data_IF_430100778418
#
_entry.id   IF_430100778418
#
_cell.length_a   1.000
_cell.length_b   1.000
_cell.length_c   1.000
_cell.angle_alpha   90.00
_cell.angle_beta   90.00
_cell.angle_gamma   90.00
#
_symmetry.space_group_name_H-M   'P 1'
#
loop_
_entity.id
_entity.type
_entity.pdbx_description
1 polymer ?
#
# COMPACT_ATOMS: atom_id res chain seq x y z
N UNK A 1 -18.44 -11.16 -4.24
CA UNK A 1 -18.28 -10.54 -3.32
C UNK A 1 -16.92 -10.27 -2.67
N UNK A 2 -16.04 -8.98 -2.51
CA UNK A 2 -15.38 -8.86 -2.15
C UNK A 2 -15.22 -8.62 -0.50
N UNK A 3 -14.79 -9.67 0.35
CA UNK A 3 -15.13 -9.40 2.22
C UNK A 3 -14.30 -8.62 2.49
N UNK A 4 -14.74 -7.14 3.07
CA UNK A 4 -13.41 -6.36 3.71
C UNK A 4 -13.17 -6.72 5.24
N UNK A 5 -12.86 -7.75 5.15
CA UNK A 5 -12.08 -8.21 6.23
C UNK A 5 -10.44 -7.48 6.59
N UNK A 6 -11.00 -6.13 8.23
CA UNK A 6 -9.76 -5.63 8.76
C UNK A 6 -8.92 -6.35 9.19
N UNK A 7 -8.44 -7.62 8.84
CA UNK A 7 -7.83 -8.97 8.72
C UNK A 7 -6.73 -9.38 7.46
N UNK A 8 -5.66 -9.58 7.64
CA UNK A 8 -4.87 -9.34 6.22
C UNK A 8 -3.92 -10.56 6.87
N UNK A 9 -4.51 -11.73 5.79
CA UNK A 9 -4.16 -12.94 6.02
C UNK A 9 -2.70 -13.08 5.63
N UNK A 10 -1.76 -13.81 6.15
CA UNK A 10 -0.35 -13.89 6.28
C UNK A 10 -0.07 -14.08 4.91
N UNK A 11 0.98 -12.90 3.94
CA UNK A 11 1.32 -13.58 2.24
C UNK A 11 0.63 -12.75 1.71
N UNK A 12 -0.83 -12.32 1.92
CA UNK A 12 -1.58 -11.49 0.93
C UNK A 12 -0.85 -10.03 0.17
N UNK A 13 -0.89 -10.05 -1.10
CA UNK A 13 -0.89 -8.77 -1.90
C UNK A 13 -1.91 -7.68 -2.22
N UNK A 14 -1.55 -6.75 -1.77
CA UNK A 14 -2.62 -5.44 -2.16
C UNK A 14 -1.89 -4.51 -3.26
N UNK A 15 -3.08 -4.26 -4.57
CA UNK A 15 -2.47 -3.62 -5.48
C UNK A 15 -2.54 -2.02 -4.93
N UNK A 16 -1.36 -1.15 -5.51
CA UNK A 16 -1.12 -0.30 -5.21
C UNK A 16 -0.99 0.88 -5.97
N UNK A 17 -1.69 2.33 -5.92
CA UNK A 17 -1.76 3.31 -6.72
C UNK A 17 -0.79 4.69 -6.02
N UNK A 18 -0.20 5.69 -6.44
CA UNK A 18 0.01 6.57 -6.59
C UNK A 18 0.11 7.67 -7.48
N UNK A 19 -1.25 8.67 -7.50
CA UNK A 19 -1.53 9.65 -7.98
C UNK A 19 0.07 10.92 -8.56
N UNK A 20 0.04 10.89 -9.69
CA UNK A 20 0.79 11.99 -10.30
C UNK A 20 0.63 13.20 -9.35
N UNK A 21 1.86 14.11 -8.96
CA UNK A 21 1.75 15.37 -8.47
C UNK A 21 2.90 16.42 -9.21
N UNK A 22 2.37 17.29 -9.95
CA UNK A 22 2.62 17.72 -11.29
C UNK A 22 3.89 18.83 -10.86
N UNK A 23 5.14 18.52 -10.76
CA UNK A 23 6.36 18.85 -10.80
C UNK A 23 7.13 18.48 -9.34
N UNK A 24 6.69 17.56 -8.98
CA UNK A 24 7.11 16.69 -7.87
C UNK A 24 7.37 15.41 -8.35
N UNK A 25 6.59 14.34 -9.15
CA UNK A 25 6.57 13.16 -8.76
C UNK A 25 5.51 12.81 -9.81
N UNK A 26 5.85 11.42 -10.65
CA UNK A 26 5.11 10.74 -11.70
C UNK A 26 3.92 9.73 -10.76
N UNK A 27 2.93 9.19 -11.39
CA UNK A 27 2.09 8.32 -11.04
C UNK A 27 3.34 7.11 -11.01
N UNK A 28 2.65 6.06 -9.94
CA UNK A 28 3.12 4.68 -9.73
C UNK A 28 2.29 3.63 -9.33
N UNK A 29 1.79 2.74 -10.47
CA UNK A 29 1.65 1.35 -9.51
C UNK A 29 2.18 0.50 -9.25
N UNK A 30 1.90 -0.11 -8.32
CA UNK A 30 2.86 -1.40 -7.29
C UNK A 30 2.10 -2.29 -6.99
N UNK A 31 2.32 -4.03 -6.44
CA UNK A 31 2.02 -4.66 -5.77
C UNK A 31 2.70 -4.89 -4.60
N UNK A 32 1.87 -5.00 -3.20
CA UNK A 32 3.27 -4.77 -2.43
C UNK A 32 2.09 -5.68 -1.63
N UNK A 33 3.00 -6.09 -0.08
CA UNK A 33 2.62 -7.21 0.73
C UNK A 33 2.77 -5.99 2.09
N UNK A 34 1.82 -5.59 2.30
CA UNK A 34 0.87 -4.69 3.79
C UNK A 34 2.25 -5.13 5.15
N UNK A 35 2.89 -4.43 5.44
CA UNK A 35 3.21 -4.79 7.06
C UNK A 35 2.41 -5.08 7.97
N UNK A 36 2.18 -6.05 8.87
CA UNK A 36 1.74 -6.26 9.82
C UNK A 36 1.85 -5.93 11.47
N UNK A 37 1.03 -5.29 11.69
CA UNK A 37 0.67 -4.26 13.42
C UNK A 37 2.30 -4.76 13.93
N UNK A 38 2.18 -5.97 14.11
CA UNK A 38 4.11 -6.47 15.08
C UNK A 38 4.99 -5.90 14.40
N UNK A 39 4.99 -6.34 12.91
CA UNK A 39 6.28 -5.59 12.57
C UNK A 39 6.25 -4.31 12.63
N UNK A 40 5.55 -3.70 11.90
CA UNK A 40 5.03 -2.04 12.12
C UNK A 40 5.62 -1.47 13.17
N UNK A 41 5.71 -1.89 14.26
CA UNK A 41 5.87 -1.80 16.01
C UNK A 41 7.47 -2.04 15.96
N UNK A 42 7.98 -2.65 15.13
CA UNK A 42 9.46 -3.15 15.36
C UNK A 42 10.38 -1.52 14.37
N UNK A 43 9.43 -1.92 13.39
CA UNK A 43 10.08 -0.66 12.20
C UNK A 43 9.86 0.84 13.18
N UNK A 44 8.76 1.07 13.31
CA UNK A 44 8.80 2.36 13.84
C UNK A 44 9.65 2.71 15.04
N UNK A 45 10.10 1.60 15.88
CA UNK A 45 10.88 1.97 17.26
C UNK A 45 12.38 1.92 16.28
N UNK A 46 12.66 1.19 15.20
CA UNK A 46 14.03 1.32 14.60
C UNK A 46 13.93 2.43 13.80
N UNK A 47 13.46 3.28 13.09
CA UNK A 47 13.13 4.58 12.39
C UNK A 47 13.57 5.64 13.70
N UNK A 48 12.73 5.48 14.93
CA UNK A 48 13.18 6.65 15.94
C UNK A 48 14.19 6.87 16.02
N UNK A 49 14.83 5.40 16.18
CA UNK A 49 16.51 5.47 16.75
C UNK A 49 17.93 5.47 15.70
N UNK A 50 17.12 6.33 14.83
CA UNK A 50 18.30 6.40 13.52
C UNK A 50 18.01 8.08 13.51
N UNK A 51 19.53 8.53 12.41
CA UNK A 51 19.38 9.82 12.52
C UNK A 51 18.43 9.68 10.76
N UNK A 52 18.11 10.75 10.58
CA UNK A 52 17.72 11.28 9.15
C UNK A 52 17.91 10.36 7.52
N UNK A 53 19.24 10.38 7.59
CA UNK A 53 19.27 9.74 6.37
C UNK A 53 19.50 8.01 6.66
N UNK A 54 19.79 7.93 8.17
CA UNK A 54 19.44 6.10 7.92
C UNK A 54 18.09 5.67 8.22
N UNK A 55 17.33 6.52 8.81
CA UNK A 55 15.59 6.50 8.24
C UNK A 55 15.44 6.01 6.91
N UNK A 56 16.20 7.06 6.06
CA UNK A 56 15.95 6.75 4.38
C UNK A 56 16.28 5.44 3.74
N UNK A 57 17.44 5.32 4.36
CA UNK A 57 17.86 3.88 4.17
C UNK A 57 17.15 2.58 4.47
N UNK A 58 16.80 2.57 5.74
CA UNK A 58 15.90 1.78 6.34
C UNK A 58 14.72 1.43 5.59
N UNK A 59 13.91 2.72 5.26
CA UNK A 59 12.72 3.15 4.51
C UNK A 59 12.73 2.40 3.07
N UNK A 60 13.96 2.50 2.37
CA UNK A 60 14.49 1.93 1.13
C UNK A 60 14.53 0.39 1.07
N UNK A 61 14.68 0.11 2.08
CA UNK A 61 14.64 -1.79 2.28
C UNK A 61 13.55 -2.05 2.98
N UNK A 62 12.81 -1.33 3.61
CA UNK A 62 11.81 -1.86 3.97
C UNK A 62 10.45 -2.01 2.42
N UNK A 63 10.68 -0.90 1.81
CA UNK A 63 10.25 -0.89 0.36
C UNK A 63 10.65 -1.90 -0.75
N UNK A 64 11.74 -2.11 -0.36
CA UNK A 64 12.29 -3.42 -1.45
C UNK A 64 12.17 -4.78 -0.87
N UNK A 65 11.76 -4.71 0.37
CA UNK A 65 11.02 -6.63 0.77
C UNK A 65 10.08 -6.14 0.54
N UNK A 66 8.87 -5.45 0.64
CA UNK A 66 7.39 -5.33 0.90
C UNK A 66 6.55 -5.00 -0.35
N UNK A 67 7.37 -4.21 -1.44
CA UNK A 67 6.58 -4.15 -3.12
C UNK A 67 7.35 -5.67 -3.56
N UNK A 68 6.15 -5.79 -4.43
CA UNK A 68 6.47 -7.11 -5.21
C UNK A 68 6.70 -7.09 -6.52
N UNK A 69 6.26 -5.86 -7.25
CA UNK A 69 6.38 -5.37 -8.60
C UNK A 69 5.86 -4.03 -8.62
N UNK A 70 6.50 -3.16 -9.22
CA UNK A 70 6.38 -1.68 -9.88
C UNK A 70 6.34 -1.44 -11.25
N UNK A 71 5.87 -0.39 -11.61
CA UNK A 71 5.68 0.38 -13.07
C UNK A 71 6.93 1.55 -13.17
N UNK A 72 7.82 1.10 -12.25
CA UNK A 72 8.75 2.29 -12.36
C UNK A 72 9.90 1.95 -13.67
N UNK A 73 10.20 2.95 -14.49
CA UNK A 73 10.86 2.66 -15.49
C UNK A 73 11.96 3.79 -15.85
N UNK A 74 13.68 3.28 -16.19
CA UNK A 74 14.50 4.44 -16.13
C UNK A 74 14.39 5.09 -17.32
N UNK A 75 14.45 6.80 -17.26
CA UNK A 75 14.16 7.61 -17.71
C UNK A 75 14.70 7.87 -19.06
N UNK A 76 15.90 7.72 -19.34
CA UNK A 76 16.76 7.49 -20.59
C UNK A 76 16.54 6.09 -21.29
N UNK A 77 16.08 4.51 -20.40
CA UNK A 77 16.35 3.85 -21.39
C UNK A 77 15.38 2.99 -21.88
N UNK A 78 14.01 3.50 -20.79
CA UNK A 78 12.61 3.04 -20.83
C UNK A 78 12.72 1.92 -20.50
N UNK A 79 13.47 1.23 -19.50
CA UNK A 79 13.56 -0.28 -19.10
C UNK A 79 13.36 -0.33 -17.95
N UNK A 80 12.37 -1.43 -17.22
CA UNK A 80 11.90 -1.96 -15.89
C UNK A 80 12.79 -1.63 -14.81
N UNK A 81 12.73 -1.31 -13.86
CA UNK A 81 13.92 -0.50 -12.86
C UNK A 81 13.37 -1.81 -11.97
N UNK A 82 14.64 -2.68 -11.24
CA UNK A 82 13.65 -3.80 -10.57
C UNK A 82 13.85 -3.07 -8.75
N UNK A 83 12.44 -4.15 -8.13
CA UNK A 83 12.70 -3.95 -7.36
C UNK A 83 13.82 -4.02 -5.73
N UNK A 84 14.87 -3.49 -5.95
CA UNK A 84 15.85 -3.82 -4.87
C UNK A 84 15.81 -2.15 -4.16
N UNK A 85 16.73 -2.47 -3.42
CA UNK A 85 17.07 -1.36 -1.72
C UNK A 85 18.23 -0.64 -2.88
N UNK A 86 18.84 -0.84 -3.61
CA UNK A 86 19.56 -0.26 -4.39
C UNK A 86 18.84 0.62 -5.41
N UNK A 87 17.99 0.25 -5.94
CA UNK A 87 16.96 1.11 -6.60
C UNK A 87 15.83 1.99 -6.05
N UNK A 88 15.12 1.04 -5.04
CA UNK A 88 14.29 1.91 -3.80
C UNK A 88 14.60 3.23 -3.35
N UNK A 89 16.22 3.21 -2.76
CA UNK A 89 16.56 4.48 -2.24
C UNK A 89 16.99 5.72 -3.32
N UNK A 90 17.06 5.38 -4.63
CA UNK A 90 17.09 6.21 -5.68
C UNK A 90 15.97 7.05 -5.94
N UNK A 91 14.32 6.42 -5.83
CA UNK A 91 13.18 7.13 -5.43
C UNK A 91 13.14 8.69 -5.00
N UNK A 92 12.63 9.35 -6.32
CA UNK A 92 12.52 10.74 -5.46
C UNK A 92 11.66 10.46 -4.07
N UNK A 93 12.13 11.61 -3.27
CA UNK A 93 12.31 11.41 -1.94
C UNK A 93 10.41 11.74 -1.29
N UNK A 94 9.60 12.64 -2.00
CA UNK A 94 8.28 12.22 -1.40
C UNK A 94 7.24 11.28 -1.74
N UNK A 95 8.03 10.46 -3.56
CA UNK A 95 7.65 9.01 -3.59
C UNK A 95 7.88 8.29 -3.03
N UNK A 96 8.92 8.00 -2.07
CA UNK A 96 9.60 7.36 -1.41
C UNK A 96 8.95 7.21 0.03
N UNK A 97 8.32 8.82 0.54
CA UNK A 97 8.08 8.72 1.99
C UNK A 97 6.83 8.12 1.73
N UNK A 98 5.77 8.49 0.33
CA UNK A 98 4.33 7.90 0.42
C UNK A 98 4.12 6.43 0.09
N UNK A 99 5.32 6.03 -0.62
CA UNK A 99 5.13 4.71 -0.69
C UNK A 99 5.33 3.89 0.60
N UNK A 100 6.05 4.34 1.43
CA UNK A 100 6.37 3.76 2.56
C UNK A 100 5.01 3.70 3.54
N UNK A 101 4.91 5.09 3.51
CA UNK A 101 3.36 5.21 4.58
C UNK A 101 2.18 4.30 3.98
N UNK A 102 1.91 3.92 2.53
CA UNK A 102 1.24 2.94 1.95
C UNK A 102 1.54 1.74 2.49
N UNK A 103 2.74 0.98 2.52
CA UNK A 103 3.00 0.11 2.80
C UNK A 103 2.87 -0.61 4.65
N UNK A 104 3.29 0.62 4.99
CA UNK A 104 2.97 0.75 6.88
C UNK A 104 1.94 0.84 7.17
N UNK A 105 0.89 1.17 6.45
CA UNK A 105 -0.59 1.46 7.00
C UNK A 105 -0.45 2.49 7.39
N UNK A 106 0.00 3.38 7.23
CA UNK A 106 -0.11 5.18 7.90
C UNK A 106 -1.09 5.98 7.15
N UNK A 107 -1.34 5.28 5.68
CA UNK A 107 -1.67 6.56 4.61
C UNK A 107 -2.39 5.12 3.44
N UNK A 108 -3.79 5.39 3.40
CA UNK A 108 -4.31 4.84 2.38
C UNK A 108 -3.90 4.78 0.84
N UNK A 109 -3.79 3.75 -0.13
CA UNK A 109 -3.21 4.14 -1.92
C UNK A 109 -4.47 5.33 -2.15
N UNK A 110 -3.75 6.19 -2.88
CA UNK A 110 -4.58 6.90 -4.06
C UNK A 110 -5.90 6.04 -4.81
N UNK A 111 -6.60 6.75 -5.22
CA UNK A 111 -7.36 6.06 -6.05
C UNK A 111 -7.37 5.97 -7.15
N UNK A 112 -7.14 4.69 -8.21
CA UNK A 112 -7.03 4.92 -9.69
C UNK A 112 -8.43 4.80 -10.34
N UNK A 113 -8.47 5.79 -11.09
CA UNK A 113 -9.48 5.81 -11.85
C UNK A 113 -9.79 4.28 -12.85
N UNK A 114 -9.01 4.10 -13.23
CA UNK A 114 -8.72 3.04 -14.20
C UNK A 114 -9.15 2.05 -13.28
N UNK A 115 -8.91 1.59 -11.93
CA UNK A 115 -9.80 0.53 -11.07
C UNK A 115 -11.11 -0.07 -11.85
N UNK A 116 -11.29 -1.14 -11.34
CA UNK A 116 -12.88 -1.60 -11.26
C UNK A 116 -13.44 -1.30 -10.17
N UNK A 117 -14.64 -1.68 -10.28
CA UNK A 117 -15.29 -0.95 -8.76
C UNK A 117 -15.00 -1.78 -8.18
N UNK A 118 -14.47 -3.08 -7.59
CA UNK A 118 -14.29 -3.91 -7.04
C UNK A 118 -12.81 -3.44 -6.22
N UNK A 119 -11.86 -3.00 -7.56
CA UNK A 119 -10.88 -2.45 -7.11
C UNK A 119 -10.61 -1.11 -6.55
N UNK A 120 -11.57 -0.10 -6.91
CA UNK A 120 -11.50 1.25 -6.13
C UNK A 120 -12.29 1.11 -4.69
N UNK A 121 -12.83 -0.34 -4.19
CA UNK A 121 -13.92 0.20 -2.80
C UNK A 121 -12.58 0.13 -1.83
N UNK A 122 -12.14 1.11 -1.36
CA UNK A 122 -11.59 1.09 0.23
C UNK A 122 -13.09 2.66 0.43
N UNK A 123 -13.41 2.05 1.24
CA UNK A 123 -14.65 2.40 2.39
C UNK A 123 -15.26 3.45 1.49
N UNK A 124 -16.96 2.96 1.01
CA UNK A 124 -18.07 3.53 0.84
C UNK A 124 -18.95 3.45 1.98
N UNK A 125 -19.80 4.60 2.40
CA UNK A 125 -20.74 4.48 3.51
C UNK A 125 -21.55 3.83 3.80
N UNK A 126 -22.34 3.23 2.33
CA UNK A 126 -23.09 2.11 1.81
C UNK A 126 -23.29 1.29 2.56
N UNK A 127 -22.18 0.09 2.46
CA UNK A 127 -22.41 -0.97 3.14
C UNK A 127 -22.52 -0.67 4.82
N UNK A 128 -22.09 0.25 5.31
CA UNK A 128 -22.07 0.32 6.48
C UNK A 128 -23.52 0.91 6.84
N UNK A 129 -23.68 1.87 5.93
CA UNK A 129 -25.31 1.89 6.44
C UNK A 129 -26.50 0.84 6.19
N UNK A 130 -25.67 -0.21 5.29
CA UNK A 130 -26.81 -1.30 5.39
C UNK A 130 -26.28 -2.37 6.74
N UNK A 131 -25.25 -2.18 7.01
CA UNK A 131 -25.25 -3.29 8.17
C UNK A 131 -25.83 -2.46 9.79
N UNK A 132 -25.56 -1.13 9.84
CA UNK A 132 -26.47 -0.49 10.67
C UNK A 132 -27.64 -0.17 10.14
N UNK A 133 -28.11 -0.23 9.20
CA UNK A 133 -29.48 -0.73 9.17
C UNK A 133 -30.33 -1.72 9.40
N UNK A 134 -29.21 -3.26 9.67
CA UNK A 134 -29.59 -4.34 10.39
C UNK A 134 -30.13 -5.15 8.88
N UNK A 135 -29.80 -4.84 7.80
CA UNK A 135 -30.36 -5.60 6.63
C UNK A 135 -29.27 -7.23 6.64
N UNK A 136 -28.17 -7.33 7.12
CA UNK A 136 -27.37 -8.34 6.98
C UNK A 136 -27.61 -9.21 8.27
N UNK A 137 -28.52 -9.22 8.96
CA UNK A 137 -28.38 -10.19 10.32
C UNK A 137 -29.28 -11.87 9.91
N UNK A 138 -29.45 -11.70 8.64
CA UNK A 138 -30.87 -13.08 7.90
C UNK A 138 -30.50 -13.71 7.57
N UNK A 139 -29.31 -14.02 7.14
CA UNK A 139 -28.46 -15.05 6.54
C UNK A 139 -28.39 -16.44 6.67
N UNK A 140 -28.17 -16.65 8.04
CA UNK A 140 -27.44 -18.37 8.66
C UNK A 140 -28.05 -18.97 9.91
N UNK A 141 -29.46 -18.66 9.67
CA UNK A 141 -30.58 -19.57 10.29
C UNK A 141 -31.04 -20.79 9.92
N UNK A 142 -30.66 -21.16 8.31
CA UNK A 142 -31.06 -22.29 7.79
C UNK A 142 -29.91 -23.18 6.77
N UNK A 143 -28.84 -23.65 8.07
CA UNK A 143 -28.57 -24.74 8.03
C UNK A 143 -27.60 -25.52 9.02
N UNK A 144 -28.78 -25.96 9.63
CA UNK A 144 -28.26 -26.86 10.89
C UNK A 144 -29.33 -27.05 11.71
#
# INVERSE_FOLDING_TARGET
>A
MAYQTNYIPDGYTLDGYIKEVKGLHGALLFAYRPVLAKERSVISKKLSALPPEGAEVESAKIIAKQVQEWDLVHPETGEAIPVEEAHAGKIQPNMLAKLFSIITGWQPTDINESWTPEQKRDTTDDEYERFMKGDLVDREAKNS
#
